data_IF_828931165532
#
_entry.id   IF_828931165532
#
_cell.length_a   1.000
_cell.length_b   1.000
_cell.length_c   1.000
_cell.angle_alpha   90.00
_cell.angle_beta   90.00
_cell.angle_gamma   90.00
#
_symmetry.space_group_name_H-M   'P 1'
#
loop_
_entity.id
_entity.type
_entity.pdbx_description
1 polymer ?
#
# COMPACT_ATOMS: atom_id res chain seq x y z
N UNK A 1 52.08 -1.26 44.26
CA UNK A 1 50.51 -0.68 43.23
C UNK A 1 50.63 -0.59 41.89
N UNK A 2 49.07 -1.36 41.56
CA UNK A 2 48.36 -0.92 40.09
C UNK A 2 49.90 -1.18 38.75
N UNK A 3 49.33 -2.41 38.53
CA UNK A 3 47.93 -3.57 37.77
C UNK A 3 48.54 -2.52 36.01
N UNK A 4 47.83 -3.16 35.12
CA UNK A 4 48.28 -3.40 33.88
C UNK A 4 47.82 -2.38 32.68
N UNK A 5 48.31 -2.37 31.95
CA UNK A 5 48.55 -1.42 30.70
C UNK A 5 47.59 -2.46 29.63
N UNK A 6 45.88 -2.71 29.68
CA UNK A 6 45.11 -3.18 28.75
C UNK A 6 44.14 -2.12 28.66
N UNK A 7 43.78 -1.90 27.55
CA UNK A 7 42.57 -1.20 26.74
C UNK A 7 42.94 -0.04 25.97
N UNK A 8 43.28 -0.38 24.67
CA UNK A 8 42.88 0.37 23.47
C UNK A 8 41.87 -0.15 22.78
N UNK A 9 40.94 0.53 23.23
CA UNK A 9 39.48 1.07 22.82
C UNK A 9 39.08 0.84 21.28
N UNK A 10 38.79 -0.38 20.41
CA UNK A 10 38.16 -0.19 19.32
C UNK A 10 37.23 1.38 18.91
N UNK A 11 37.61 2.06 18.53
CA UNK A 11 36.94 3.38 17.77
C UNK A 11 37.02 3.45 16.42
N UNK A 12 35.86 2.59 15.46
CA UNK A 12 36.00 2.53 14.59
C UNK A 12 34.93 2.16 13.60
N UNK A 13 33.54 2.43 14.46
CA UNK A 13 32.39 1.51 13.71
C UNK A 13 31.31 2.38 13.92
N UNK A 14 31.73 3.83 13.67
CA UNK A 14 30.26 4.83 13.73
C UNK A 14 29.45 5.47 12.64
N UNK A 15 30.80 5.08 11.51
CA UNK A 15 30.31 5.66 10.55
C UNK A 15 29.23 4.79 9.35
N UNK A 16 29.01 3.90 9.59
CA UNK A 16 28.28 2.34 8.93
C UNK A 16 26.68 2.88 9.47
N UNK A 17 26.42 3.60 10.07
CA UNK A 17 24.74 3.88 10.33
C UNK A 17 24.15 4.88 9.67
N UNK A 18 25.10 5.81 9.21
CA UNK A 18 23.97 6.86 8.28
C UNK A 18 23.92 6.72 6.70
N UNK A 19 24.09 5.12 5.89
CA UNK A 19 23.85 4.90 4.87
C UNK A 19 22.46 4.15 4.62
N UNK A 20 22.17 3.77 5.71
CA UNK A 20 20.38 2.79 5.37
C UNK A 20 19.48 3.75 5.65
N UNK A 21 19.31 5.26 5.71
CA UNK A 21 17.91 5.64 5.71
C UNK A 21 17.52 6.23 4.49
N UNK A 22 18.33 6.21 3.01
CA UNK A 22 17.52 6.13 1.59
C UNK A 22 17.21 5.63 0.79
N UNK A 23 16.86 4.31 1.05
CA UNK A 23 15.96 3.36 0.68
C UNK A 23 14.54 3.56 0.91
N UNK A 24 14.38 3.93 1.79
CA UNK A 24 12.82 4.57 2.54
C UNK A 24 11.86 5.60 1.60
N UNK A 25 12.09 5.28 0.18
CA UNK A 25 11.11 6.44 -0.41
C UNK A 25 11.33 6.38 -1.88
N UNK A 26 11.64 5.35 -2.56
CA UNK A 26 11.81 4.83 -3.79
C UNK A 26 10.79 6.11 -4.63
N UNK A 27 9.34 5.86 -4.47
CA UNK A 27 8.31 6.93 -5.46
C UNK A 27 7.90 7.58 -4.38
N UNK A 28 7.68 9.01 -4.98
CA UNK A 28 6.33 9.71 -4.78
C UNK A 28 5.56 9.70 -4.70
N UNK A 29 4.69 10.18 -3.57
CA UNK A 29 3.82 9.77 -2.95
C UNK A 29 2.58 10.21 -4.50
N UNK A 30 2.54 11.14 -5.28
CA UNK A 30 2.20 11.27 -6.56
C UNK A 30 2.17 10.25 -7.57
N UNK A 31 3.42 9.76 -7.98
CA UNK A 31 3.47 7.96 -8.33
C UNK A 31 2.50 6.84 -7.56
N UNK A 32 2.64 7.05 -6.25
CA UNK A 32 2.40 5.78 -5.83
C UNK A 32 0.56 5.98 -6.12
N UNK A 33 0.44 7.08 -5.59
CA UNK A 33 -1.54 7.48 -6.38
C UNK A 33 -1.67 7.46 -7.98
N UNK A 34 -1.05 7.74 -8.95
CA UNK A 34 -1.02 7.34 -10.16
C UNK A 34 -1.64 6.43 -10.37
N UNK A 35 -0.37 5.31 -10.02
CA UNK A 35 -0.21 3.99 -10.28
C UNK A 35 -1.44 2.99 -9.91
N UNK A 36 -1.71 3.23 -8.33
CA UNK A 36 -2.82 2.45 -7.31
C UNK A 36 -3.98 3.26 -8.29
N UNK A 37 -4.37 4.25 -8.95
CA UNK A 37 -5.45 5.07 -9.81
C UNK A 37 -5.13 4.10 -11.17
N UNK A 38 -4.24 3.35 -11.39
CA UNK A 38 -4.32 3.06 -13.18
C UNK A 38 -4.89 1.32 -12.13
N UNK A 39 -4.56 0.46 -11.69
CA UNK A 39 -4.51 -0.59 -11.38
C UNK A 39 -6.18 -0.36 -11.16
N UNK A 40 -6.70 0.35 -10.06
CA UNK A 40 -8.29 0.12 -9.67
C UNK A 40 -9.20 0.42 -10.79
N UNK A 41 -8.75 1.48 -11.79
CA UNK A 41 -9.46 1.90 -12.96
C UNK A 41 -9.62 0.07 -14.13
N UNK A 42 -8.51 -0.40 -13.83
CA UNK A 42 -8.58 -1.97 -14.30
C UNK A 42 -9.36 -2.78 -13.76
N UNK A 43 -9.34 -2.95 -12.32
CA UNK A 43 -9.87 -3.64 -11.51
C UNK A 43 -11.44 -2.96 -11.81
N UNK A 44 -11.79 -2.11 -11.60
CA UNK A 44 -13.19 -1.54 -12.22
C UNK A 44 -13.98 -1.94 -12.93
N UNK A 45 -12.91 -1.86 -14.70
CA UNK A 45 -13.00 -2.51 -15.47
C UNK A 45 -13.66 -3.95 -15.76
N UNK A 46 -12.96 -4.98 -14.96
CA UNK A 46 -13.49 -6.21 -14.63
C UNK A 46 -14.23 -6.78 -13.90
N UNK A 47 -14.34 -5.89 -12.58
CA UNK A 47 -15.25 -6.31 -11.58
C UNK A 47 -16.82 -5.91 -12.46
N UNK A 48 -16.71 -4.67 -13.50
CA UNK A 48 -17.75 -4.82 -14.17
C UNK A 48 -18.50 -5.73 -14.98
N UNK A 49 -17.54 -6.46 -15.81
CA UNK A 49 -17.70 -7.69 -16.48
C UNK A 49 -17.99 -9.13 -15.72
N UNK A 50 -17.90 -8.99 -14.30
CA UNK A 50 -17.96 -10.28 -13.42
C UNK A 50 -19.22 -10.23 -12.57
N UNK A 51 -20.38 -10.46 -12.73
CA UNK A 51 -21.55 -10.45 -11.53
C UNK A 51 -21.27 -10.88 -10.59
N UNK A 52 -21.53 -9.99 -9.09
CA UNK A 52 -21.71 -11.29 -7.86
C UNK A 52 -20.69 -9.83 -7.03
N UNK A 53 -20.79 -9.09 -6.04
CA UNK A 53 -20.06 -8.38 -5.16
C UNK A 53 -19.39 -9.87 -4.01
N UNK A 54 -18.83 -10.92 -4.65
CA UNK A 54 -18.39 -11.68 -4.36
C UNK A 54 -16.21 -11.54 -3.78
N UNK A 55 -15.87 -11.56 -2.45
CA UNK A 55 -14.48 -11.47 -2.46
C UNK A 55 -13.49 -12.13 -3.14
N UNK A 56 -14.04 -13.57 -4.05
CA UNK A 56 -13.05 -14.18 -4.92
C UNK A 56 -13.40 -13.30 -6.19
N UNK A 57 -14.20 -12.78 -6.36
CA UNK A 57 -14.45 -12.16 -8.04
C UNK A 57 -13.24 -10.83 -7.89
N UNK A 58 -13.16 -10.62 -6.74
CA UNK A 58 -12.14 -9.18 -6.46
C UNK A 58 -11.27 -9.91 -6.79
N UNK A 59 -10.47 -10.71 -5.82
CA UNK A 59 -9.39 -11.30 -5.89
C UNK A 59 -9.20 -11.73 -7.27
N UNK A 60 -10.00 -12.55 -8.10
CA UNK A 60 -9.71 -12.60 -9.60
C UNK A 60 -9.51 -11.82 -10.28
N UNK A 61 -10.10 -10.14 -9.96
CA UNK A 61 -10.31 -9.32 -10.78
C UNK A 61 -8.69 -8.29 -10.46
N UNK A 62 -8.19 -8.35 -9.20
CA UNK A 62 -6.90 -7.71 -9.16
C UNK A 62 -5.71 -8.90 -9.67
N UNK A 63 -5.69 -10.29 -9.58
CA UNK A 63 -5.12 -10.96 -10.30
C UNK A 63 -4.79 -10.65 -11.66
N UNK A 64 -6.09 -10.40 -12.58
CA UNK A 64 -6.03 -9.88 -13.83
C UNK A 64 -5.26 -9.19 -14.32
N UNK A 65 -5.95 -8.10 -13.54
CA UNK A 65 -5.00 -6.32 -13.79
C UNK A 65 -3.84 -6.38 -13.65
N UNK A 66 -3.30 -6.68 -12.60
CA UNK A 66 -1.87 -7.01 -11.80
C UNK A 66 -1.00 -8.07 -12.70
N UNK A 67 -1.23 -8.62 -13.48
CA UNK A 67 -0.42 -9.79 -14.67
C UNK A 67 -0.19 -8.54 -15.46
N UNK A 68 -1.02 -7.20 -15.80
CA UNK A 68 -0.81 -6.14 -17.26
C UNK A 68 0.94 -5.87 -16.58
N UNK A 69 1.30 -5.53 -15.34
CA UNK A 69 1.89 -4.61 -14.70
C UNK A 69 3.73 -5.66 -14.11
N UNK A 70 3.67 -6.73 -13.93
CA UNK A 70 4.56 -7.85 -14.04
C UNK A 70 6.04 -7.11 -14.38
N UNK A 71 7.30 -7.15 -13.17
CA UNK A 71 8.33 -6.48 -13.63
C UNK A 71 8.37 -4.97 -13.72
N UNK A 72 7.14 -4.22 -13.65
CA UNK A 72 6.83 -3.00 -13.43
C UNK A 72 6.92 -2.22 -12.18
N UNK A 73 7.48 -1.60 -11.91
CA UNK A 73 8.02 -1.02 -10.54
C UNK A 73 7.51 0.79 -10.63
N UNK A 74 6.48 0.64 -9.98
CA UNK A 74 6.03 0.54 -8.38
C UNK A 74 4.67 0.03 -8.57
N UNK A 75 4.16 -0.27 -10.00
CA UNK A 75 2.88 -1.63 -10.32
C UNK A 75 2.58 -2.53 -9.73
N UNK A 76 3.98 -3.48 -9.53
CA UNK A 76 4.30 -5.03 -9.00
C UNK A 76 3.80 -4.93 -7.72
N UNK A 77 4.76 -3.75 -6.88
CA UNK A 77 4.60 -3.80 -5.39
C UNK A 77 3.24 -3.70 -4.64
N UNK A 78 2.32 -2.45 -5.31
CA UNK A 78 1.20 -2.16 -5.29
C UNK A 78 0.54 -3.12 -5.34
N UNK A 79 0.99 -3.83 -6.31
CA UNK A 79 -0.61 -5.02 -6.82
C UNK A 79 0.26 -6.10 -5.66
N UNK A 80 0.84 -6.67 -5.53
CA UNK A 80 1.72 -7.79 -4.20
C UNK A 80 0.99 -7.34 -2.93
N UNK A 81 1.10 -5.91 -2.51
CA UNK A 81 0.44 -5.61 -1.37
C UNK A 81 -1.35 -5.37 -1.08
N UNK A 82 -1.37 -4.77 -2.45
CA UNK A 82 -3.22 -5.34 -2.24
C UNK A 82 -3.25 -6.58 -2.35
N UNK A 83 -2.83 -7.54 -3.31
CA UNK A 83 -2.85 -9.23 -3.10
C UNK A 83 -3.13 -9.21 -1.72
N UNK A 84 -1.64 -9.26 -1.22
CA UNK A 84 -1.49 -10.46 -0.08
C UNK A 84 -1.57 -9.78 1.39
N UNK A 85 -1.84 -8.33 1.69
CA UNK A 85 -2.74 -7.18 2.77
C UNK A 85 -3.41 -6.97 2.57
N UNK A 86 -4.38 -6.11 1.71
CA UNK A 86 -4.93 -5.37 1.53
C UNK A 86 -6.70 -5.97 0.68
N UNK A 87 -6.40 -7.19 0.18
CA UNK A 87 -7.47 -7.54 0.17
C UNK A 87 -8.68 -8.01 0.58
N UNK A 88 -8.66 -8.55 1.58
CA UNK A 88 -9.67 -8.35 2.80
C UNK A 88 -10.25 -7.08 3.17
N UNK A 89 -9.64 -5.76 3.58
CA UNK A 89 -9.92 -4.72 4.31
C UNK A 89 -10.47 -4.00 2.96
N UNK A 90 -9.95 -3.65 1.63
CA UNK A 90 -10.28 -3.72 0.58
C UNK A 90 -11.84 -4.21 -0.08
N UNK A 91 -12.42 -5.42 0.08
CA UNK A 91 -13.08 -6.08 -0.09
C UNK A 91 -14.79 -5.40 1.10
N UNK A 92 -13.58 -5.09 2.15
CA UNK A 92 -14.96 -5.20 3.55
C UNK A 92 -15.52 -3.72 3.37
N UNK A 93 -14.46 -2.30 2.41
CA UNK A 93 -14.37 -1.16 2.18
C UNK A 93 -15.44 -0.98 1.24
N UNK A 94 -15.02 -1.88 0.17
CA UNK A 94 -16.28 -1.95 -1.61
C UNK A 94 -17.64 -2.46 -0.69
N UNK A 95 -17.87 -3.22 -0.42
CA UNK A 95 -19.08 -3.23 0.77
C UNK A 95 -19.38 -2.40 1.42
N UNK A 96 -19.16 -1.84 2.25
CA UNK A 96 -19.63 -0.57 3.41
C UNK A 96 -19.75 0.65 2.54
N UNK A 97 -19.21 1.01 1.71
CA UNK A 97 -19.46 2.20 0.22
C UNK A 97 -21.08 1.86 -0.21
N UNK A 98 -21.19 0.77 0.01
CA UNK A 98 -21.64 0.34 -1.00
C UNK A 98 -21.92 0.65 -2.61
N UNK A 99 -21.14 1.61 -3.36
CA UNK A 99 -20.74 2.13 -4.11
C UNK A 99 -20.12 1.08 -5.29
N UNK A 100 -19.73 2.01 -6.58
CA UNK A 100 -18.71 0.99 -7.30
C UNK A 100 -17.59 1.54 -7.10
N UNK A 101 -16.22 0.84 -7.43
CA UNK A 101 -14.98 1.19 -7.51
C UNK A 101 -15.03 2.27 -8.15
N UNK A 102 -13.80 3.41 -7.04
CA UNK A 102 -14.05 4.28 -7.37
C UNK A 102 -12.38 4.75 -7.49
N UNK A 103 -11.44 4.64 -8.15
CA UNK A 103 -9.96 4.80 -8.05
C UNK A 103 -9.40 5.86 -7.22
N UNK A 104 -10.04 7.18 -7.01
CA UNK A 104 -9.84 8.26 -6.24
C UNK A 104 -10.20 7.82 -4.81
N UNK A 105 -11.03 7.52 -4.38
CA UNK A 105 -11.42 6.79 -3.36
C UNK A 105 -10.90 6.22 -2.59
N UNK A 106 -11.17 4.74 -3.16
CA UNK A 106 -10.27 4.10 -2.82
C UNK A 106 -9.15 3.30 -2.83
N UNK A 107 -7.76 4.23 -3.48
CA UNK A 107 -6.69 4.43 -3.02
C UNK A 107 -6.35 5.45 -2.09
N UNK A 108 -7.05 6.62 -1.77
CA UNK A 108 -7.30 7.13 -0.28
C UNK A 108 -7.42 6.36 0.65
N UNK A 109 -8.59 5.23 0.30
CA UNK A 109 -8.50 4.49 1.85
C UNK A 109 -7.52 3.52 1.22
N UNK A 110 -6.25 3.51 0.49
CA UNK A 110 -5.54 2.24 0.74
C UNK A 110 -3.92 2.97 1.11
N UNK A 111 -4.09 4.37 1.30
CA UNK A 111 -3.20 5.42 2.01
C UNK A 111 -1.99 5.84 0.66
N UNK A 112 -2.44 5.41 -0.43
CA UNK A 112 -1.25 5.42 -1.91
C UNK A 112 -2.12 7.04 -2.68
N UNK A 113 -3.02 7.50 -2.31
CA UNK A 113 -3.63 8.97 -2.56
C UNK A 113 -3.60 9.61 -1.31
N UNK A 114 -3.59 11.35 -1.07
CA UNK A 114 -3.45 11.78 -0.57
C UNK A 114 -5.21 11.74 0.21
N UNK A 115 -5.36 11.88 1.53
CA UNK A 115 -6.47 11.76 2.10
C UNK A 115 -7.32 13.37 1.83
N UNK A 116 -8.58 13.45 2.03
CA UNK A 116 -9.20 14.97 2.13
C UNK A 116 -9.08 14.97 4.05
N UNK A 117 -9.21 16.45 4.29
CA UNK A 117 -9.42 16.64 5.72
C UNK A 117 -10.98 15.55 5.81
N UNK A 118 -10.83 14.99 6.94
CA UNK A 118 -12.45 14.84 7.67
C UNK A 118 -12.29 12.75 7.16
N UNK A 119 -11.64 12.82 6.25
CA UNK A 119 -12.02 11.26 5.66
C UNK A 119 -11.46 10.23 7.00
N UNK A 120 -10.38 10.16 7.54
CA UNK A 120 -10.45 9.80 9.03
C UNK A 120 -12.20 9.29 9.53
N UNK A 121 -12.86 10.41 9.74
CA UNK A 121 -13.95 10.70 10.24
C UNK A 121 -14.97 9.72 9.18
N UNK A 122 -14.76 10.17 8.20
CA UNK A 122 -15.76 8.99 7.31
C UNK A 122 -15.64 7.68 7.73
N UNK A 123 -14.23 7.27 7.60
CA UNK A 123 -13.86 6.07 7.73
C UNK A 123 -14.93 5.69 9.08
N UNK A 124 -14.60 6.25 10.49
CA UNK A 124 -15.63 5.37 11.55
C UNK A 124 -16.93 5.72 11.13
N UNK A 125 -17.13 6.57 10.20
CA UNK A 125 -19.01 6.84 10.09
C UNK A 125 -19.36 5.38 9.37
N UNK A 126 -18.65 4.74 8.33
CA UNK A 126 -18.55 3.59 7.85
C UNK A 126 -18.28 2.14 8.88
N UNK A 127 -17.60 2.35 10.23
CA UNK A 127 -17.28 1.35 11.01
C UNK A 127 -16.30 0.63 9.93
N UNK A 128 -15.06 1.25 9.11
CA UNK A 128 -14.67 0.54 8.71
C UNK A 128 -13.21 0.76 9.14
N UNK A 129 -12.00 -0.32 9.18
CA UNK A 129 -10.67 -0.60 9.80
C UNK A 129 -9.64 0.24 9.02
N UNK A 130 -8.65 1.29 9.59
CA UNK A 130 -7.97 1.94 9.10
C UNK A 130 -7.12 0.81 8.61
N UNK A 131 -5.97 1.16 7.03
CA UNK A 131 -5.82 0.19 6.62
C UNK A 131 -3.81 0.35 6.77
N UNK A 132 -3.04 -0.41 7.25
CA UNK A 132 -1.50 -0.18 7.40
C UNK A 132 -1.46 1.11 6.10
N UNK A 133 0.34 1.42 6.45
CA UNK A 133 0.62 2.22 5.20
C UNK A 133 1.50 1.29 4.19
N UNK A 134 1.51 1.53 3.44
CA UNK A 134 2.46 1.24 2.15
C UNK A 134 3.79 1.64 2.51
N UNK A 135 4.35 0.85 2.52
CA UNK A 135 6.24 1.19 3.00
C UNK A 135 7.20 0.90 1.98
#
# INVERSE_FOLDING_TARGET
MLAPRALLVFALAAAVLAESANELQRWTQETKCSCCKVIMGDIKTIVINITGKLEPVLQKAIQVACRRYVMIEPFEKICEYIGETLLHPLFEWLLKKEGEIDPEFDCQYMKYCPRPKGFEVFLRMLKVADVPDFH
#
